data_IF_274787549866
#
_entry.id   IF_274787549866
#
_cell.length_a   1.000
_cell.length_b   1.000
_cell.length_c   1.000
_cell.angle_alpha   90.00
_cell.angle_beta   90.00
_cell.angle_gamma   90.00
#
_symmetry.space_group_name_H-M   'P 1'
#
loop_
_entity.id
_entity.type
_entity.pdbx_description
1 polymer ?
#
# COMPACT_ATOMS: atom_id res chain seq x y z
N UNK A 1 17.45 4.36 -1.36
CA UNK A 1 16.78 3.40 -0.32
C UNK A 1 16.07 4.40 0.45
N UNK A 2 15.94 5.78 0.95
CA UNK A 2 14.88 6.62 0.99
C UNK A 2 13.77 6.57 0.37
N UNK A 3 13.59 6.62 -0.69
CA UNK A 3 12.44 6.50 -1.13
C UNK A 3 11.01 5.10 -0.41
N UNK A 4 12.11 4.37 0.25
CA UNK A 4 10.95 3.26 1.36
C UNK A 4 10.28 3.97 2.06
N UNK A 5 11.43 4.99 2.61
CA UNK A 5 11.16 6.12 3.89
C UNK A 5 10.05 6.29 3.57
N UNK A 6 10.27 7.58 2.20
CA UNK A 6 9.00 8.54 2.23
C UNK A 6 7.95 7.61 1.47
N UNK A 7 8.10 6.36 0.81
CA UNK A 7 6.76 5.75 0.58
C UNK A 7 6.13 5.30 1.63
N UNK A 8 6.77 4.96 2.94
CA UNK A 8 6.35 4.46 4.31
C UNK A 8 5.64 5.72 4.96
N UNK A 9 6.36 6.67 4.99
CA UNK A 9 5.53 7.72 5.38
C UNK A 9 4.10 8.17 4.67
N UNK A 10 4.06 8.24 3.27
CA UNK A 10 3.09 8.55 2.90
C UNK A 10 1.95 7.42 3.08
N UNK A 11 2.12 6.03 3.31
CA UNK A 11 0.90 4.93 3.74
C UNK A 11 0.50 5.42 5.06
N UNK A 12 1.43 5.79 6.07
CA UNK A 12 1.30 6.50 7.75
C UNK A 12 0.86 7.65 7.22
N UNK A 13 0.86 8.52 6.44
CA UNK A 13 -0.16 9.43 6.64
C UNK A 13 -1.76 9.52 6.08
N UNK A 14 -1.60 8.17 4.72
CA UNK A 14 -2.84 7.86 4.48
C UNK A 14 -3.71 6.82 5.43
N UNK A 15 -2.88 5.89 6.44
CA UNK A 15 -3.47 5.25 7.26
C UNK A 15 -4.11 5.87 8.17
N UNK A 16 -3.70 6.68 8.40
CA UNK A 16 -4.05 7.80 9.85
C UNK A 16 -5.40 8.39 9.39
N UNK A 17 -4.96 9.30 7.69
CA UNK A 17 -6.60 9.76 7.38
C UNK A 17 -7.68 8.82 6.96
N UNK A 18 -7.42 7.76 6.51
CA UNK A 18 -8.64 6.34 6.82
C UNK A 18 -8.98 6.10 7.46
N UNK A 19 -8.22 6.16 8.65
CA UNK A 19 -8.96 5.25 10.38
C UNK A 19 -9.55 6.89 10.45
N UNK A 20 -9.27 7.91 10.55
CA UNK A 20 -10.17 9.56 10.60
C UNK A 20 -11.11 9.22 9.85
N UNK A 21 -11.34 9.24 8.96
CA UNK A 21 -12.62 9.20 7.65
C UNK A 21 -13.55 7.45 8.40
N UNK A 22 -13.04 6.85 8.67
CA UNK A 22 -13.50 5.18 8.69
C UNK A 22 -14.54 5.77 10.43
N UNK A 23 -13.89 6.59 11.54
CA UNK A 23 -14.43 7.37 12.46
C UNK A 23 -15.44 8.08 12.34
N UNK A 24 -15.37 9.23 11.42
CA UNK A 24 -16.49 9.91 11.13
C UNK A 24 -17.51 9.30 10.41
N UNK A 25 -17.19 8.98 9.53
CA UNK A 25 -18.31 8.04 8.71
C UNK A 25 -19.15 7.16 9.73
N UNK A 26 -18.88 6.45 10.90
CA UNK A 26 -19.31 5.19 11.68
C UNK A 26 -19.96 6.54 13.06
N UNK A 27 -19.25 7.21 13.69
CA UNK A 27 -19.76 7.69 14.77
C UNK A 27 -19.73 8.77 14.70
N UNK A 28 -19.53 10.09 14.12
CA UNK A 28 -19.97 11.07 13.82
C UNK A 28 -20.62 10.95 12.22
N UNK A 29 -22.07 10.75 12.30
CA UNK A 29 -22.64 10.48 11.58
C UNK A 29 -23.22 12.32 10.70
N UNK A 30 -22.30 12.94 9.96
CA UNK A 30 -22.01 13.89 9.27
C UNK A 30 -23.04 13.98 8.01
N UNK A 31 -24.02 14.26 8.02
CA UNK A 31 -25.32 14.50 6.58
C UNK A 31 -24.54 14.49 5.36
N UNK A 32 -24.24 14.16 4.27
CA UNK A 32 -22.73 13.94 3.38
C UNK A 32 -21.97 12.96 3.34
N UNK A 33 -21.45 12.65 4.49
CA UNK A 33 -20.07 11.68 4.72
C UNK A 33 -20.28 10.10 4.78
N UNK A 34 -21.88 10.16 5.29
CA UNK A 34 -22.32 8.65 5.24
C UNK A 34 -23.00 8.07 3.90
N UNK A 35 -23.33 8.87 3.23
CA UNK A 35 -23.67 8.70 2.00
C UNK A 35 -22.86 8.33 1.14
N UNK A 36 -21.68 8.86 1.55
CA UNK A 36 -20.35 9.00 0.68
C UNK A 36 -19.28 7.80 0.76
N UNK A 37 -19.25 7.00 2.06
CA UNK A 37 -18.26 5.74 2.54
C UNK A 37 -19.45 4.23 1.87
N UNK A 38 -19.68 4.27 0.83
CA UNK A 38 -20.44 3.03 0.13
C UNK A 38 -19.94 1.66 0.97
N UNK A 39 -18.73 1.45 0.95
CA UNK A 39 -18.00 0.16 1.21
C UNK A 39 -17.15 0.45 2.07
N UNK A 40 -17.24 0.41 3.01
CA UNK A 40 -16.52 0.29 4.90
C UNK A 40 -15.62 -1.11 4.47
N UNK A 41 -16.40 -2.20 4.31
CA UNK A 41 -15.49 -3.39 4.07
C UNK A 41 -14.18 -3.27 3.18
N UNK A 42 -14.44 -2.77 1.81
CA UNK A 42 -13.19 -2.10 1.35
C UNK A 42 -12.16 -1.39 1.83
N UNK A 43 -13.04 0.06 2.48
CA UNK A 43 -11.70 0.67 2.75
C UNK A 43 -10.93 -0.14 4.36
N UNK A 44 -11.45 -0.59 5.11
CA UNK A 44 -11.13 -1.62 5.99
C UNK A 44 -9.47 -1.97 5.73
N UNK A 45 -9.86 -2.95 4.24
CA UNK A 45 -9.16 -3.74 3.25
C UNK A 45 -7.98 -2.78 2.82
N UNK A 46 -8.48 -1.22 2.19
CA UNK A 46 -7.27 -0.38 2.29
C UNK A 46 -6.68 0.10 3.48
N UNK A 47 -7.04 0.26 3.98
CA UNK A 47 -6.51 0.90 5.79
C UNK A 47 -5.60 -0.18 6.22
N UNK A 48 -5.75 -1.43 6.51
CA UNK A 48 -4.70 -2.61 6.53
C UNK A 48 -3.57 -3.14 5.68
N UNK A 49 -3.62 -2.58 4.32
CA UNK A 49 -3.09 -2.29 3.42
C UNK A 49 -1.73 -1.31 3.65
N UNK A 50 -2.36 -0.11 3.88
CA UNK A 50 -1.79 1.14 4.07
C UNK A 50 -0.50 0.78 5.29
N UNK A 51 -0.89 -0.13 6.04
CA UNK A 51 -0.65 -0.50 7.68
C UNK A 51 0.53 -1.49 6.91
N UNK A 52 0.35 -2.36 6.42
CA UNK A 52 1.47 -3.50 6.22
C UNK A 52 2.09 -2.69 4.99
N UNK A 53 2.36 -1.82 3.93
CA UNK A 53 3.33 -1.34 2.90
C UNK A 53 3.58 -0.28 3.85
N UNK A 54 3.26 0.53 4.59
CA UNK A 54 4.60 1.24 5.64
C UNK A 54 5.40 0.30 6.38
N UNK A 55 4.69 -0.83 6.95
CA UNK A 55 6.07 -1.60 7.92
C UNK A 55 6.72 -2.18 6.71
N UNK A 56 6.67 -3.05 5.62
CA UNK A 56 7.04 -3.18 4.90
C UNK A 56 8.55 -2.31 4.14
N UNK A 57 7.24 -0.98 3.84
CA UNK A 57 8.69 0.32 3.63
C UNK A 57 9.88 0.72 4.47
N UNK A 58 9.52 0.57 5.95
CA UNK A 58 10.26 0.97 6.98
C UNK A 58 11.49 -0.29 7.72
N UNK A 59 10.72 -1.55 7.45
CA UNK A 59 11.54 -2.58 7.68
C UNK A 59 12.51 -3.04 6.66
N UNK A 60 11.79 -2.75 5.10
CA UNK A 60 12.85 -2.90 4.03
C UNK A 60 14.20 -1.91 4.52
N UNK A 61 14.09 -0.71 4.46
CA UNK A 61 15.03 0.46 4.92
C UNK A 61 15.72 0.17 5.96
N UNK A 62 15.17 -0.52 7.13
CA UNK A 62 16.03 -0.96 8.55
C UNK A 62 16.62 -1.98 8.41
N UNK A 63 16.83 -2.99 7.15
CA UNK A 63 17.57 -3.94 7.41
C UNK A 63 19.57 -4.00 6.73
N UNK A 64 19.58 -1.97 7.07
CA UNK A 64 21.12 -1.74 6.24
C UNK A 64 21.65 -2.97 5.50
N UNK A 65 20.87 -3.26 4.62
CA UNK A 65 21.50 -4.43 3.61
C UNK A 65 21.10 -2.85 2.55
N UNK A 66 21.91 -3.27 1.53
CA UNK A 66 21.86 -2.19 0.27
C UNK A 66 21.04 -2.95 -0.73
N UNK A 67 19.65 -2.23 -0.97
CA UNK A 67 18.58 -3.04 -1.75
C UNK A 67 18.64 -2.36 -3.26
N UNK A 68 18.64 -2.85 -4.01
CA UNK A 68 18.26 -2.40 -5.65
C UNK A 68 17.26 -1.06 -5.39
N UNK A 69 17.51 -0.13 -6.32
CA UNK A 69 17.00 1.34 -6.57
C UNK A 69 15.60 0.81 -6.89
N UNK A 70 15.68 0.40 -8.13
CA UNK A 70 14.43 -0.02 -8.94
C UNK A 70 13.42 -0.87 -8.04
N UNK A 71 13.99 -1.87 -7.26
CA UNK A 71 12.70 -2.53 -6.50
C UNK A 71 11.99 -1.64 -5.32
N UNK A 72 13.06 -0.70 -4.63
CA UNK A 72 12.70 0.44 -3.57
C UNK A 72 11.66 0.84 -4.18
N UNK A 73 11.49 1.14 -5.61
CA UNK A 73 10.84 2.30 -6.17
C UNK A 73 9.38 1.36 -6.62
N UNK A 74 9.58 0.30 -6.92
CA UNK A 74 8.07 -0.42 -7.36
C UNK A 74 7.65 -0.41 -5.91
N UNK A 75 8.27 -0.73 -4.62
CA UNK A 75 7.16 -1.24 -3.30
C UNK A 75 6.78 -0.05 -3.40
N UNK A 76 7.69 1.51 -2.65
CA UNK A 76 6.68 2.70 -2.70
C UNK A 76 5.75 3.09 -3.45
N UNK A 77 5.72 2.70 -4.81
CA UNK A 77 4.78 3.29 -5.85
C UNK A 77 3.45 2.05 -5.84
N UNK A 78 3.97 0.98 -5.58
CA UNK A 78 3.05 0.09 -6.16
C UNK A 78 2.03 -0.25 -4.33
N UNK A 79 2.98 -0.38 -3.60
CA UNK A 79 2.62 -0.02 -2.01
C UNK A 79 1.69 1.06 -1.81
N UNK A 80 1.79 2.20 -2.48
CA UNK A 80 0.83 2.94 -2.01
C UNK A 80 -0.31 3.36 -2.99
N UNK A 81 -0.26 3.20 -4.72
CA UNK A 81 -1.32 3.01 -5.32
C UNK A 81 -2.49 2.00 -4.97
N UNK A 82 -1.83 0.60 -4.58
CA UNK A 82 -2.65 -0.26 -4.51
C UNK A 82 -3.81 -0.29 -3.36
N UNK A 83 -2.93 0.37 -2.06
CA UNK A 83 -4.67 0.82 -1.34
C UNK A 83 -4.93 1.88 -1.87
N UNK A 84 -4.72 2.80 -2.53
CA UNK A 84 -5.57 4.25 -2.84
C UNK A 84 -6.35 3.64 -3.63
N UNK A 85 -6.32 2.59 -4.31
CA UNK A 85 -7.35 2.13 -5.51
C UNK A 85 -8.30 1.79 -4.54
N UNK A 86 -8.10 0.88 -3.84
CA UNK A 86 -9.01 0.37 -2.86
C UNK A 86 -10.07 1.07 -1.91
N UNK A 87 -9.12 2.72 -1.62
CA UNK A 87 -9.86 2.96 -1.04
C UNK A 87 -10.67 4.08 -1.80
N UNK A 88 -10.03 4.68 -3.28
CA UNK A 88 -11.11 5.27 -3.97
C UNK A 88 -12.49 4.20 -4.26
N UNK A 89 -12.37 2.65 -4.53
CA UNK A 89 -12.95 2.14 -4.64
C UNK A 89 -14.15 2.02 -3.91
N UNK A 90 -13.84 2.33 -2.54
CA UNK A 90 -14.92 2.16 -1.15
C UNK A 90 -15.91 3.57 -1.25
N UNK A 91 -15.35 4.23 -2.48
CA UNK A 91 -16.59 5.20 -2.43
C UNK A 91 -17.27 5.77 -3.57
N UNK A 92 -17.20 5.22 -4.73
CA UNK A 92 -17.75 4.46 -6.05
C UNK A 92 -17.88 2.75 -6.26
N UNK A 93 -19.42 2.78 -6.34
CA UNK A 93 -19.98 1.68 -6.64
C UNK A 93 -19.95 1.36 -8.01
N UNK A 94 -19.43 1.79 -8.73
CA UNK A 94 -19.35 1.53 -10.18
C UNK A 94 -17.76 1.95 -10.64
N UNK A 95 -16.66 1.81 -9.42
CA UNK A 95 -15.43 1.92 -9.66
C UNK A 95 -15.04 0.40 -10.44
N UNK A 96 -15.49 -0.81 -10.42
CA UNK A 96 -15.00 -1.81 -11.16
C UNK A 96 -15.94 -1.99 -12.45
N UNK A 97 -16.84 -1.29 -12.71
CA UNK A 97 -17.71 -1.32 -14.33
C UNK A 97 -16.64 -0.40 -15.05
N UNK A 98 -15.68 0.58 -14.60
CA UNK A 98 -14.44 1.16 -15.20
C UNK A 98 -13.48 0.33 -15.66
N UNK A 99 -13.25 0.57 -16.72
CA UNK A 99 -11.87 -0.42 -17.40
C UNK A 99 -10.49 0.09 -17.05
N UNK A 100 -10.65 1.53 -16.97
CA UNK A 100 -9.31 2.13 -16.59
C UNK A 100 -9.25 1.81 -15.21
N UNK A 101 -9.72 1.64 -14.13
CA UNK A 101 -9.79 1.05 -12.81
C UNK A 101 -9.41 -0.17 -12.74
N UNK A 102 -9.81 -0.96 -13.88
CA UNK A 102 -9.46 -2.60 -13.62
C UNK A 102 -7.60 -2.61 -14.24
N UNK A 103 -7.46 -1.74 -15.28
CA UNK A 103 -5.74 -1.90 -15.90
C UNK A 103 -4.84 -1.04 -14.61
N UNK A 104 -5.11 -0.04 -13.98
CA UNK A 104 -4.93 0.40 -13.07
C UNK A 104 -4.73 -0.52 -12.06
N UNK A 105 -5.40 -1.11 -11.65
CA UNK A 105 -5.26 -2.40 -10.33
C UNK A 105 -4.44 -3.38 -11.03
N UNK A 106 -4.07 -4.20 -12.19
CA UNK A 106 -3.46 -5.12 -12.51
C UNK A 106 -2.16 -4.42 -12.61
N UNK A 107 -1.89 -3.01 -12.82
CA UNK A 107 -0.52 -2.96 -12.90
C UNK A 107 -0.02 -2.57 -12.01
N UNK A 108 -0.61 -1.89 -10.62
CA UNK A 108 -0.43 -1.66 -9.29
C UNK A 108 0.67 -2.98 -8.46
N UNK A 109 -0.79 -4.43 -8.51
CA UNK A 109 -0.23 -4.93 -7.97
C UNK A 109 1.10 -6.05 -9.08
N UNK A 110 0.76 -6.21 -10.33
CA UNK A 110 2.69 -5.89 -10.70
C UNK A 110 3.52 -5.61 -10.46
N UNK A 111 3.77 -4.45 -10.63
CA UNK A 111 4.79 -3.06 -9.84
C UNK A 111 5.19 -3.76 -8.36
N UNK A 112 3.91 -3.77 -7.76
CA UNK A 112 3.89 -4.03 -6.34
C UNK A 112 4.83 -5.64 -5.84
N UNK A 113 4.17 -6.56 -6.85
CA UNK A 113 4.78 -7.66 -6.59
C UNK A 113 6.37 -8.28 -7.54
N UNK A 114 6.76 -7.09 -8.43
CA UNK A 114 8.27 -6.87 -8.68
C UNK A 114 8.76 -6.59 -7.94
N UNK A 115 8.23 -5.65 -7.05
CA UNK A 115 9.35 -5.02 -5.91
C UNK A 115 9.54 -5.86 -4.94
N UNK A 116 8.34 -6.50 -4.18
CA UNK A 116 8.26 -7.68 -3.18
C UNK A 116 9.31 -8.91 -3.70
N UNK A 117 8.98 -9.28 -5.02
CA UNK A 117 9.87 -10.69 -5.54
C UNK A 117 11.13 -10.17 -5.56
N UNK A 118 12.02 -9.05 -5.99
CA UNK A 118 12.69 -8.60 -6.20
C UNK A 118 13.78 -8.33 -4.64
N UNK A 119 13.48 -8.00 -3.63
CA UNK A 119 13.74 -7.59 -2.46
C UNK A 119 13.49 -9.25 -1.67
N UNK A 120 12.98 -9.91 -1.83
CA UNK A 120 12.97 -11.14 -0.97
C UNK A 120 13.97 -12.02 -1.50
N UNK A 121 14.40 -12.06 -2.87
CA UNK A 121 15.51 -12.22 -3.61
C UNK A 121 16.93 -11.94 -3.26
N UNK A 122 17.02 -11.07 -3.07
CA UNK A 122 18.04 -10.12 -2.35
C UNK A 122 18.25 -10.48 -1.04
N UNK A 123 17.63 -10.39 -0.03
CA UNK A 123 17.41 -11.15 0.98
C UNK A 123 17.88 -12.25 1.16
N UNK A 124 17.26 -13.03 0.35
CA UNK A 124 17.29 -14.74 0.22
C UNK A 124 19.11 -14.58 -0.11
N UNK A 125 19.71 -13.81 -0.91
CA UNK A 125 20.95 -14.45 -1.37
C UNK A 125 21.90 -13.58 -0.13
N UNK A 126 21.63 -12.49 0.74
CA UNK A 126 22.49 -12.17 1.45
C UNK A 126 22.34 -12.84 2.42
N UNK A 127 21.24 -13.41 2.85
CA UNK A 127 21.18 -14.74 3.56
C UNK A 127 22.36 -16.25 3.30
N UNK A 128 22.25 -16.47 2.47
CA UNK A 128 22.76 -17.71 1.67
C UNK A 128 24.40 -16.91 2.30
N UNK A 129 24.46 -16.29 1.43
CA UNK A 129 26.08 -15.82 1.76
C UNK A 129 26.75 -15.07 2.97
N UNK A 130 25.72 -14.55 3.94
CA UNK A 130 25.88 -14.38 5.49
C UNK A 130 26.21 -15.63 6.43
N UNK A 131 25.41 -16.59 5.96
CA UNK A 131 25.50 -17.74 7.06
C UNK A 131 25.90 -19.31 6.20
N UNK A 132 26.32 -19.12 5.46
CA UNK A 132 27.46 -20.10 4.49
C UNK A 132 26.49 -21.45 4.09
N UNK A 133 24.78 -21.25 3.33
CA UNK A 133 24.43 -22.24 2.87
C UNK A 133 24.27 -22.64 1.44
#
# INVERSE_FOLDING_TARGET
MEILLIGAAACITALITSAWLMTFAKWFPINGVDEFVVDYKTLIRAHVDYALMALFGLGFYGLGIELPVVACWCIAVGGFSNPTIFTIAAFDPNFWNKKIWKIYTALSFVVSSVGFMWIAYVLFKYALAKYGY
#
